data_IF_463746594053
#
_entry.id   IF_463746594053
#
_cell.length_a   1.000
_cell.length_b   1.000
_cell.length_c   1.000
_cell.angle_alpha   90.00
_cell.angle_beta   90.00
_cell.angle_gamma   90.00
#
_symmetry.space_group_name_H-M   'P 1'
#
loop_
_entity.id
_entity.type
_entity.pdbx_description
1 polymer ?
#
# COMPACT_ATOMS: atom_id res chain seq x y z
N UNK A 1 7.47 16.41 6.47
CA UNK A 1 7.28 15.76 6.28
C UNK A 1 8.40 14.32 6.00
N UNK A 2 8.71 13.40 6.51
CA UNK A 2 9.86 12.24 5.92
C UNK A 2 8.90 10.94 5.96
N UNK A 3 9.07 10.01 5.25
CA UNK A 3 8.04 8.63 5.16
C UNK A 3 9.43 7.87 5.64
N UNK A 4 8.67 7.19 6.52
CA UNK A 4 9.00 6.44 7.55
C UNK A 4 9.04 5.19 7.83
N UNK A 5 9.42 3.77 8.15
CA UNK A 5 8.79 2.34 7.93
C UNK A 5 9.10 1.96 6.45
N UNK A 6 10.54 1.47 6.06
CA UNK A 6 10.29 0.45 5.09
C UNK A 6 10.35 -1.25 5.02
N UNK A 7 10.27 -1.14 6.43
CA UNK A 7 10.29 -2.54 7.00
C UNK A 7 9.37 -4.07 5.99
N UNK A 8 8.60 -2.96 5.00
CA UNK A 8 7.33 -4.40 4.16
C UNK A 8 7.71 -2.98 2.63
N UNK A 9 8.77 -2.42 2.60
CA UNK A 9 9.30 -1.94 1.49
C UNK A 9 10.01 -3.09 0.42
N UNK A 10 10.00 -3.13 -1.01
CA UNK A 10 10.73 -4.14 -1.59
C UNK A 10 11.11 -3.47 -2.57
N UNK A 11 12.63 -3.89 -3.14
CA UNK A 11 13.18 -3.63 -4.59
C UNK A 11 12.22 -4.02 -5.69
N UNK A 12 12.31 -2.98 -6.90
CA UNK A 12 11.45 -2.92 -7.71
C UNK A 12 12.18 -3.95 -8.77
N UNK A 13 13.16 -4.15 -8.47
CA UNK A 13 14.38 -4.65 -9.64
C UNK A 13 14.49 -6.24 -9.30
N UNK A 14 14.07 -6.72 -8.00
CA UNK A 14 14.39 -8.01 -7.83
C UNK A 14 13.90 -8.98 -8.06
N UNK A 15 12.67 -9.07 -8.59
CA UNK A 15 11.38 -10.07 -8.87
C UNK A 15 10.23 -9.20 -9.83
N UNK A 16 10.16 -9.82 -10.98
CA UNK A 16 9.48 -9.68 -12.10
C UNK A 16 8.09 -10.16 -11.99
N UNK A 17 7.47 -11.20 -11.10
CA UNK A 17 6.01 -10.70 -10.76
C UNK A 17 5.84 -11.24 -9.38
N UNK A 18 5.31 -10.42 -8.78
CA UNK A 18 5.18 -10.22 -7.23
C UNK A 18 3.22 -11.11 -7.00
N UNK A 19 3.72 -11.90 -6.33
CA UNK A 19 2.46 -12.96 -6.07
C UNK A 19 2.63 -13.18 -4.64
N UNK A 20 1.62 -11.90 -3.76
CA UNK A 20 1.77 -11.75 -2.24
C UNK A 20 1.30 -13.66 -1.93
N UNK A 21 2.27 -13.99 -2.09
CA UNK A 21 2.78 -15.77 -1.46
C UNK A 21 2.24 -15.32 0.44
N UNK A 22 1.78 -14.19 1.11
CA UNK A 22 1.63 -14.65 2.26
C UNK A 22 0.07 -13.82 3.06
N UNK A 23 -0.86 -14.74 2.75
CA UNK A 23 -2.34 -13.70 2.74
C UNK A 23 -1.88 -13.63 4.27
N UNK A 24 -1.34 -14.19 5.26
CA UNK A 24 -1.33 -14.13 6.85
C UNK A 24 -0.70 -13.03 7.41
N UNK A 25 0.05 -11.89 6.62
CA UNK A 25 0.78 -10.94 6.95
C UNK A 25 -0.39 -10.09 7.36
N UNK A 26 -0.34 -9.01 8.76
CA UNK A 26 -1.26 -8.13 8.97
C UNK A 26 -1.00 -7.04 7.54
N UNK A 27 -1.65 -7.04 6.55
CA UNK A 27 -0.87 -5.65 5.44
C UNK A 27 -2.47 -4.72 5.84
N UNK A 28 -2.16 -3.54 5.83
CA UNK A 28 -3.25 -2.44 5.53
C UNK A 28 -3.87 -2.24 4.47
N UNK A 29 -4.97 -3.44 4.57
CA UNK A 29 -5.86 -3.30 3.51
C UNK A 29 -6.93 -1.97 3.03
N UNK A 30 -7.11 -1.26 4.25
CA UNK A 30 -7.62 0.16 4.00
C UNK A 30 -6.99 1.11 3.17
N UNK A 31 -5.26 0.68 3.07
CA UNK A 31 -4.60 1.57 1.77
C UNK A 31 -4.12 0.66 1.06
N UNK A 32 -4.32 -0.18 0.22
CA UNK A 32 -4.12 -0.84 -0.89
C UNK A 32 -4.90 -0.86 -1.74
N UNK A 33 -3.90 -0.53 -3.35
CA UNK A 33 -4.68 -0.70 -4.21
C UNK A 33 -5.50 -2.02 -4.45
N UNK A 34 -6.72 -1.88 -5.41
CA UNK A 34 -7.42 -3.07 -5.57
C UNK A 34 -6.42 -4.41 -6.40
N UNK A 35 -5.79 -3.41 -6.91
CA UNK A 35 -4.70 -4.98 -7.83
C UNK A 35 -3.59 -5.58 -6.96
N UNK A 36 -3.27 -4.86 -5.98
CA UNK A 36 -2.77 -5.55 -4.82
C UNK A 36 -3.33 -6.59 -3.84
N UNK A 37 -4.66 -6.16 -4.07
CA UNK A 37 -5.52 -6.83 -2.62
C UNK A 37 -5.96 -8.37 -3.64
N UNK A 38 -6.33 -7.87 -4.58
CA UNK A 38 -6.64 -9.41 -5.56
C UNK A 38 -5.82 -10.42 -5.74
N UNK A 39 -4.82 -9.11 -6.67
CA UNK A 39 -3.77 -10.13 -7.58
C UNK A 39 -2.54 -10.30 -6.85
N UNK A 40 -2.31 -9.24 -5.37
CA UNK A 40 -0.99 -9.35 -5.07
C UNK A 40 -0.16 -8.79 -5.92
N UNK A 41 -0.70 -8.03 -6.85
CA UNK A 41 0.79 -7.30 -7.21
C UNK A 41 0.86 -5.66 -7.10
N UNK A 42 2.15 -5.27 -6.95
CA UNK A 42 2.40 -4.15 -6.44
C UNK A 42 3.47 -3.34 -7.77
N UNK A 43 2.99 -2.56 -7.85
CA UNK A 43 3.51 -1.39 -8.76
C UNK A 43 3.28 0.00 -8.30
N UNK A 44 4.44 0.67 -8.98
CA UNK A 44 4.37 2.27 -8.55
C UNK A 44 3.09 3.21 -8.30
N UNK A 45 2.03 2.19 -9.56
CA UNK A 45 0.41 2.52 -9.39
C UNK A 45 -0.28 2.11 -8.11
N UNK A 46 0.00 1.54 -7.79
CA UNK A 46 -0.27 0.93 -6.23
C UNK A 46 -0.23 1.80 -5.00
N UNK A 47 1.48 2.42 -5.27
CA UNK A 47 2.20 3.51 -4.19
C UNK A 47 1.39 4.52 -4.49
N UNK A 48 0.76 5.19 -5.40
CA UNK A 48 -0.26 6.30 -5.44
C UNK A 48 -0.96 6.28 -5.36
N UNK A 49 -2.09 4.44 -5.25
CA UNK A 49 -3.05 4.95 -4.23
C UNK A 49 -3.29 4.87 -3.19
N UNK A 50 -2.19 4.74 -2.26
CA UNK A 50 -1.92 4.28 -0.72
C UNK A 50 -1.63 5.85 -0.63
N UNK A 51 -0.62 6.31 -1.33
CA UNK A 51 -0.68 8.36 -1.06
C UNK A 51 -1.90 9.07 -1.38
N UNK A 52 -3.34 7.98 -2.32
CA UNK A 52 -4.43 9.11 -2.09
C UNK A 52 -4.98 9.23 -0.62
N UNK A 53 -4.94 7.78 -0.29
CA UNK A 53 -5.32 8.05 1.15
C UNK A 53 -4.93 8.30 1.94
N UNK A 54 -3.81 8.57 1.97
CA UNK A 54 -2.48 9.66 2.80
C UNK A 54 -3.23 10.97 2.77
N UNK A 55 -3.40 11.18 1.70
CA UNK A 55 -4.01 13.08 1.17
C UNK A 55 -5.16 13.05 1.88
N UNK A 56 -6.03 12.14 2.00
CA UNK A 56 -7.01 12.21 2.02
C UNK A 56 -7.46 12.31 3.84
N UNK A 57 -6.58 11.54 4.22
CA UNK A 57 -6.35 11.44 5.87
C UNK A 57 -5.43 12.93 6.10
N UNK A 58 -4.84 13.58 5.77
CA UNK A 58 -4.10 15.07 6.42
C UNK A 58 -5.62 15.99 5.54
N UNK A 59 -6.17 15.48 5.11
CA UNK A 59 -7.34 16.68 4.65
C UNK A 59 -8.29 16.77 5.54
N UNK A 60 -8.62 15.36 6.40
CA UNK A 60 -9.78 14.72 7.22
C UNK A 60 -9.60 15.36 8.55
N UNK A 61 -7.52 15.66 8.60
CA UNK A 61 -7.21 15.65 10.30
C UNK A 61 -6.97 14.42 10.99
N UNK A 62 -7.05 13.19 10.10
CA UNK A 62 -6.79 11.94 10.93
C UNK A 62 -7.87 11.51 10.91
N UNK A 63 -9.23 11.28 10.31
CA UNK A 63 -10.27 10.38 10.32
C UNK A 63 -9.74 9.12 9.37
N UNK A 64 -10.14 8.10 10.62
CA UNK A 64 -10.23 6.74 9.75
C UNK A 64 -10.95 6.66 8.45
N UNK A 65 -9.83 5.93 7.15
CA UNK A 65 -10.54 6.06 5.91
C UNK A 65 -11.27 4.94 5.74
N UNK A 66 -12.34 5.02 4.81
CA UNK A 66 -13.64 3.94 4.83
C UNK A 66 -14.27 3.85 6.43
N UNK A 67 -15.27 5.16 7.01
CA UNK A 67 -15.85 4.82 7.93
C UNK A 67 -17.47 4.09 7.98
#
# INVERSE_FOLDING_TARGET
>A
VRVADFGLARDIYEKEYYSSANKKAKLPVKWMAIESLEKGTYSPKSDVWSFGVVLWELMTRGLMPYP
#
